data_IF_308157429064
#
_entry.id   IF_308157429064
#
_cell.length_a   1.000
_cell.length_b   1.000
_cell.length_c   1.000
_cell.angle_alpha   90.00
_cell.angle_beta   90.00
_cell.angle_gamma   90.00
#
_symmetry.space_group_name_H-M   'P 1'
#
loop_
_entity.id
_entity.type
_entity.pdbx_description
1 polymer ?
#
# COMPACT_ATOMS: atom_id res chain seq x y z
N UNK A 1 3.64 -7.52 17.21
CA UNK A 1 5.20 -7.16 16.56
C UNK A 1 5.57 -8.30 17.07
N UNK A 2 6.91 -8.73 16.00
CA UNK A 2 7.95 -9.62 16.01
C UNK A 2 8.85 -8.93 16.55
N UNK A 3 9.49 -9.90 17.65
CA UNK A 3 10.30 -9.86 18.09
C UNK A 3 12.16 -10.52 17.61
N UNK A 4 13.05 -10.31 17.87
CA UNK A 4 13.91 -11.19 16.95
C UNK A 4 15.49 -10.82 18.47
N UNK A 5 15.45 -12.07 18.59
CA UNK A 5 16.68 -12.41 19.76
C UNK A 5 17.74 -13.27 19.36
N UNK A 6 19.00 -12.72 19.79
CA UNK A 6 20.14 -13.63 19.61
C UNK A 6 20.26 -15.01 20.43
N UNK A 7 20.69 -16.11 19.65
CA UNK A 7 20.75 -17.10 20.30
C UNK A 7 22.41 -17.88 20.04
N UNK A 8 23.27 -17.46 20.47
CA UNK A 8 24.86 -18.11 19.94
C UNK A 8 24.58 -17.25 18.43
N UNK A 9 25.26 -18.17 17.54
CA UNK A 9 25.54 -17.44 15.99
C UNK A 9 24.49 -17.02 15.41
N UNK A 10 23.37 -17.68 15.71
CA UNK A 10 22.04 -17.70 15.63
C UNK A 10 20.90 -16.42 16.10
N UNK A 11 19.61 -16.64 15.49
CA UNK A 11 18.73 -16.05 16.04
C UNK A 11 16.82 -16.54 16.13
N UNK A 12 16.55 -16.42 16.97
CA UNK A 12 15.17 -16.60 17.31
C UNK A 12 14.06 -15.64 17.09
N UNK A 13 13.01 -15.95 16.40
CA UNK A 13 11.80 -14.99 16.19
C UNK A 13 10.62 -15.38 16.63
N UNK A 14 10.25 -14.30 17.40
CA UNK A 14 8.81 -14.69 18.37
C UNK A 14 7.68 -13.85 18.08
N UNK A 15 6.53 -13.79 17.50
CA UNK A 15 5.90 -13.26 17.81
C UNK A 15 4.13 -13.27 16.14
N UNK A 16 3.85 -12.38 15.80
CA UNK A 16 2.65 -12.40 14.92
C UNK A 16 2.97 -11.64 14.09
N UNK A 17 3.26 -11.68 13.06
CA UNK A 17 2.77 -10.54 11.92
C UNK A 17 1.44 -10.89 11.00
N UNK A 18 1.08 -9.64 11.52
CA UNK A 18 -1.05 -10.07 10.88
C UNK A 18 -0.69 -9.75 9.86
N UNK A 19 -1.85 -10.24 9.07
CA UNK A 19 -2.08 -9.60 7.30
C UNK A 19 -1.16 -9.73 6.12
N UNK A 20 -0.37 -10.52 6.26
CA UNK A 20 0.83 -10.65 5.09
C UNK A 20 -0.02 -10.88 4.17
N UNK A 21 0.83 -10.21 3.39
CA UNK A 21 -0.26 -10.26 2.06
C UNK A 21 0.58 -11.14 1.24
N UNK A 22 0.09 -12.13 0.22
CA UNK A 22 -0.11 -13.16 -0.54
C UNK A 22 0.48 -14.40 -0.07
N UNK A 23 0.18 -14.60 1.86
CA UNK A 23 1.67 -15.58 2.73
C UNK A 23 1.48 -16.91 2.00
N UNK A 24 -0.09 -17.07 1.63
CA UNK A 24 -0.22 -18.79 1.24
C UNK A 24 0.00 -19.17 0.08
N UNK A 25 0.57 -18.32 -0.40
CA UNK A 25 0.86 -18.47 -1.82
C UNK A 25 2.70 -17.86 -2.49
N UNK A 26 3.06 -17.46 -1.56
CA UNK A 26 4.56 -17.06 -1.66
C UNK A 26 5.12 -17.92 -0.81
N UNK A 27 6.38 -18.45 -1.36
CA UNK A 27 7.39 -19.25 -0.19
C UNK A 27 8.69 -18.93 0.24
N UNK A 28 8.66 -17.10 0.27
CA UNK A 28 9.39 -16.47 1.50
C UNK A 28 8.40 -15.22 1.10
N UNK A 29 8.86 -15.23 2.98
CA UNK A 29 8.23 -13.67 3.16
C UNK A 29 9.53 -12.91 3.91
N UNK A 30 9.32 -11.36 3.54
CA UNK A 30 10.41 -10.38 4.04
C UNK A 30 9.82 -9.65 5.20
N UNK A 31 10.11 -10.14 6.46
CA UNK A 31 9.54 -9.44 7.68
C UNK A 31 10.46 -8.62 8.25
N UNK A 32 10.07 -7.17 9.21
CA UNK A 32 10.55 -6.89 10.02
C UNK A 32 10.36 -7.25 11.25
N UNK A 33 11.20 -7.47 11.77
CA UNK A 33 11.54 -7.76 13.46
C UNK A 33 12.31 -6.85 14.15
N UNK A 34 11.91 -6.83 15.57
CA UNK A 34 12.96 -5.76 16.74
C UNK A 34 13.64 -6.22 16.97
N UNK A 35 15.06 -5.74 17.31
CA UNK A 35 15.79 -6.89 18.14
C UNK A 35 16.35 -5.37 18.54
N UNK A 36 17.49 -5.79 19.68
CA UNK A 36 18.05 -5.02 21.14
C UNK A 36 18.93 -3.73 20.06
N UNK A 37 19.28 -4.16 18.97
CA UNK A 37 20.25 -2.85 18.10
C UNK A 37 19.33 -2.23 17.03
N UNK A 38 17.98 -2.54 16.64
CA UNK A 38 16.85 -1.95 15.79
C UNK A 38 16.03 -2.92 15.51
N UNK A 39 15.33 -2.46 14.10
CA UNK A 39 14.80 -2.84 13.28
C UNK A 39 15.35 -3.85 12.14
N UNK A 40 15.45 -5.34 11.91
CA UNK A 40 15.98 -5.81 10.89
C UNK A 40 14.70 -6.37 10.01
N UNK A 41 15.45 -6.20 8.90
CA UNK A 41 14.62 -7.39 8.09
C UNK A 41 15.01 -8.91 8.17
N UNK A 42 13.93 -9.87 8.08
CA UNK A 42 14.14 -11.08 8.30
C UNK A 42 13.33 -12.13 7.29
N UNK A 43 14.76 -12.75 6.75
CA UNK A 43 13.86 -13.10 5.31
C UNK A 43 13.08 -15.05 5.54
N UNK A 44 12.31 -15.16 5.75
CA UNK A 44 11.34 -16.70 6.18
C UNK A 44 11.19 -17.14 4.64
N UNK A 45 11.30 -18.55 4.94
CA UNK A 45 10.97 -19.77 4.06
C UNK A 45 9.48 -20.10 4.76
N UNK A 46 8.49 -20.16 4.15
CA UNK A 46 7.11 -20.37 4.58
C UNK A 46 7.41 -21.89 4.73
N UNK A 47 7.79 -22.12 4.13
CA UNK A 47 7.59 -23.71 4.38
C UNK A 47 8.62 -24.61 5.41
N UNK A 48 8.87 -23.56 6.35
CA UNK A 48 9.71 -24.30 7.21
C UNK A 48 8.90 -24.62 8.48
N UNK A 49 9.09 -25.65 9.09
CA UNK A 49 8.55 -25.97 10.03
C UNK A 49 8.53 -25.14 11.15
N UNK A 50 6.82 -24.77 11.95
CA UNK A 50 6.73 -24.07 13.13
C UNK A 50 6.25 -23.31 13.12
N UNK A 51 5.91 -22.43 11.49
CA UNK A 51 5.52 -21.25 11.06
C UNK A 51 3.73 -21.87 11.11
N UNK A 52 3.26 -20.81 12.38
CA UNK A 52 1.09 -20.87 12.24
C UNK A 52 1.59 -19.97 11.00
N UNK A 53 -0.27 -20.53 10.27
CA UNK A 53 -0.38 -19.04 9.07
C UNK A 53 -1.87 -19.79 9.09
N UNK A 54 -2.74 -18.54 9.87
CA UNK A 54 -4.12 -17.88 9.58
C UNK A 54 -4.53 -17.67 8.43
N UNK A 55 -4.72 -18.35 7.23
CA UNK A 55 -5.09 -17.62 5.89
C UNK A 55 -6.51 -16.79 5.99
N UNK A 56 -6.99 -15.60 5.58
CA UNK A 56 -7.43 -14.57 5.17
C UNK A 56 -7.89 -13.81 4.27
N UNK A 57 -8.84 -12.92 4.14
CA UNK A 57 -9.29 -12.25 2.72
C UNK A 57 -9.06 -10.38 3.30
N UNK A 58 -8.01 -9.58 2.97
CA UNK A 58 -8.69 -8.12 2.94
C UNK A 58 -9.77 -7.83 2.35
N UNK A 59 -9.88 -6.83 2.48
CA UNK A 59 -11.57 -5.52 2.08
C UNK A 59 -11.46 -5.26 0.62
N UNK A 60 -10.43 -5.52 0.02
CA UNK A 60 -9.96 -5.60 -1.72
C UNK A 60 -9.72 -6.41 -2.51
N UNK A 61 -10.24 -7.93 -1.59
CA UNK A 61 -10.48 -9.39 -1.87
C UNK A 61 -8.70 -9.79 -2.27
N UNK A 62 -7.59 -9.17 -1.52
CA UNK A 62 -6.55 -10.21 -1.61
C UNK A 62 -6.46 -11.09 -0.83
N UNK A 63 -5.81 -12.13 -0.86
CA UNK A 63 -5.74 -13.11 0.11
C UNK A 63 -4.53 -12.66 1.10
N UNK A 64 -4.59 -12.96 2.14
CA UNK A 64 -3.52 -12.43 3.63
C UNK A 64 -3.30 -13.77 4.48
N UNK A 65 -2.28 -13.87 5.04
CA UNK A 65 -2.32 -14.31 6.28
C UNK A 65 -1.83 -13.69 7.63
N UNK A 66 -2.19 -14.16 8.80
CA UNK A 66 -1.34 -14.20 9.73
C UNK A 66 -0.65 -15.31 10.09
N UNK A 67 0.77 -14.56 10.25
CA UNK A 67 2.17 -15.63 10.58
C UNK A 67 2.64 -15.46 12.16
N UNK A 68 2.58 -17.05 12.30
CA UNK A 68 3.05 -16.54 14.16
C UNK A 68 4.11 -17.42 14.33
N UNK A 69 4.73 -17.37 14.86
CA UNK A 69 6.09 -17.68 15.22
C UNK A 69 6.39 -17.87 16.98
N UNK A 70 6.92 -19.22 17.50
CA UNK A 70 7.08 -19.51 18.46
C UNK A 70 8.51 -19.74 18.70
N UNK A 71 9.36 -19.09 18.92
CA UNK A 71 11.05 -19.21 18.91
C UNK A 71 11.96 -20.29 17.39
N UNK A 72 11.31 -19.80 16.80
CA UNK A 72 11.54 -19.79 15.22
C UNK A 72 13.16 -19.66 15.03
N UNK A 73 14.04 -20.40 14.88
CA UNK A 73 15.67 -20.16 14.63
C UNK A 73 15.79 -20.05 13.42
N UNK A 74 16.32 -18.79 13.28
CA UNK A 74 16.58 -18.37 12.17
C UNK A 74 18.57 -18.46 12.02
N UNK A 75 18.93 -18.47 11.23
CA UNK A 75 19.96 -18.52 10.86
C UNK A 75 20.88 -17.18 10.33
N UNK A 76 22.16 -16.88 10.74
CA UNK A 76 22.46 -15.41 10.73
C UNK A 76 22.56 -15.21 9.34
N UNK A 77 22.36 -15.30 8.50
CA UNK A 77 22.44 -15.36 6.99
C UNK A 77 21.05 -14.76 6.12
N UNK A 78 19.63 -15.28 7.05
CA UNK A 78 18.39 -14.71 7.12
C UNK A 78 18.42 -13.68 7.52
N UNK A 79 19.07 -13.00 8.34
CA UNK A 79 18.64 -11.87 9.07
C UNK A 79 19.47 -10.46 8.30
N UNK A 80 18.66 -10.02 7.99
CA UNK A 80 19.66 -8.96 6.76
C UNK A 80 20.08 -7.35 7.92
N UNK A 81 21.16 -6.68 6.94
CA UNK A 81 21.83 -5.94 8.02
C UNK A 81 21.00 -4.84 8.56
N UNK A 82 21.12 -3.74 9.33
CA UNK A 82 20.19 -2.85 10.10
C UNK A 82 19.83 -1.70 8.63
N UNK A 83 20.96 -1.36 7.55
CA UNK A 83 21.21 -0.65 6.65
C UNK A 83 19.50 -1.20 5.17
N UNK A 84 19.57 -2.06 5.36
CA UNK A 84 18.46 -2.99 4.06
C UNK A 84 17.27 -2.50 4.55
N UNK A 85 16.86 -2.42 6.28
CA UNK A 85 15.80 -1.65 6.46
C UNK A 85 15.11 -0.51 5.74
N UNK A 86 16.10 0.95 6.08
CA UNK A 86 15.91 2.16 5.12
C UNK A 86 15.87 1.96 3.69
N UNK A 87 16.45 0.59 2.71
CA UNK A 87 16.72 0.60 2.02
C UNK A 87 15.16 0.21 1.02
N UNK A 88 14.74 -0.60 1.99
CA UNK A 88 13.67 -1.68 1.47
C UNK A 88 12.63 -0.96 1.79
N UNK A 89 12.49 -0.13 2.52
CA UNK A 89 11.32 0.95 2.85
C UNK A 89 10.90 2.11 1.69
N UNK A 90 12.17 2.78 1.66
CA UNK A 90 11.88 3.69 0.45
C UNK A 90 11.57 3.39 -0.89
N UNK A 91 12.00 2.49 -1.36
CA UNK A 91 11.53 1.14 -2.25
C UNK A 91 10.56 0.75 -2.68
N UNK A 92 9.61 0.19 -1.26
CA UNK A 92 8.04 -0.39 -0.74
C UNK A 92 7.78 0.90 -1.10
N UNK A 93 7.64 2.40 -0.30
CA UNK A 93 6.77 3.72 -0.70
C UNK A 93 7.09 3.70 -2.44
N UNK A 94 8.02 3.97 -3.00
CA UNK A 94 7.90 3.89 -4.30
C UNK A 94 7.29 2.91 -5.25
N UNK A 95 6.92 1.56 -4.88
CA UNK A 95 6.29 0.58 -5.58
C UNK A 95 4.57 0.86 -5.01
N UNK A 96 4.59 1.12 -3.69
CA UNK A 96 3.14 1.56 -3.11
C UNK A 96 2.67 2.50 -4.20
N UNK A 97 3.05 3.74 -3.63
CA UNK A 97 2.68 4.49 -4.74
C UNK A 97 2.56 4.64 -5.64
N UNK A 98 3.19 4.44 -6.91
CA UNK A 98 2.93 4.04 -8.12
C UNK A 98 1.43 2.46 -8.19
N UNK A 99 1.80 2.13 -7.47
CA UNK A 99 0.12 1.31 -7.95
C UNK A 99 -1.04 2.35 -7.01
N UNK A 100 -0.96 3.20 -6.12
CA UNK A 100 -2.05 4.16 -5.39
C UNK A 100 -2.24 4.58 -6.97
N UNK A 101 -0.72 5.51 -7.55
CA UNK A 101 -1.27 6.61 -8.78
C UNK A 101 -2.14 6.39 -9.76
N UNK A 102 -1.86 4.75 -10.29
CA UNK A 102 -2.98 4.22 -10.71
C UNK A 102 -3.69 3.43 -11.04
N UNK A 103 -4.35 3.78 -9.63
CA UNK A 103 -5.51 3.36 -9.14
C UNK A 103 -6.57 4.52 -9.38
N UNK A 104 -5.65 5.56 -8.81
CA UNK A 104 -6.38 7.20 -8.32
C UNK A 104 -6.45 7.77 -10.37
N UNK A 105 -5.53 7.05 -10.94
CA UNK A 105 -5.86 7.84 -12.57
C UNK A 105 -6.88 6.80 -13.42
N UNK A 106 -6.83 5.55 -12.87
CA UNK A 106 -8.30 4.71 -13.53
C UNK A 106 -9.59 5.41 -12.75
N UNK A 107 -9.75 5.52 -11.67
CA UNK A 107 -10.37 5.84 -10.66
C UNK A 107 -11.28 7.22 -11.46
N UNK A 108 -9.90 8.02 -11.23
CA UNK A 108 -10.58 9.87 -12.07
C UNK A 108 -11.15 9.78 -13.50
N UNK A 109 -10.66 8.66 -14.28
CA UNK A 109 -10.82 8.49 -15.48
C UNK A 109 -11.94 8.03 -15.62
N UNK A 110 -12.78 7.35 -15.01
CA UNK A 110 -14.23 6.05 -14.94
C UNK A 110 -15.14 7.61 -14.30
N UNK A 111 -14.54 8.58 -13.13
CA UNK A 111 -15.63 8.97 -13.01
C UNK A 111 -15.79 10.07 -13.62
N UNK A 112 -14.87 11.03 -14.30
CA UNK A 112 -15.52 11.93 -15.39
C UNK A 112 -16.10 11.25 -16.90
N UNK A 113 -15.77 10.22 -16.96
CA UNK A 113 -17.07 9.68 -18.09
C UNK A 113 -17.95 9.41 -17.70
N UNK A 114 -18.10 9.18 -16.23
CA UNK A 114 -19.90 8.66 -15.49
C UNK A 114 -20.33 10.36 -15.64
N UNK A 115 -19.65 11.52 -14.65
CA UNK A 115 -20.65 12.76 -14.68
C UNK A 115 -20.64 13.60 -16.41
N UNK A 116 -19.77 13.14 -17.13
CA UNK A 116 -20.23 13.80 -18.14
C UNK A 116 -21.18 12.89 -18.89
N UNK A 117 -21.47 11.51 -19.21
CA UNK A 117 -22.77 11.43 -19.36
C UNK A 117 -24.10 11.37 -18.01
N UNK A 118 -24.16 10.96 -17.35
CA UNK A 118 -25.34 10.85 -16.14
C UNK A 118 -25.87 12.39 -16.10
N UNK A 119 -26.99 12.33 -16.31
CA UNK A 119 -28.07 13.53 -16.24
C UNK A 119 -28.94 13.33 -15.21
N UNK A 120 -28.77 14.31 -14.32
CA UNK A 120 -29.49 15.10 -13.37
C UNK A 120 -30.43 16.47 -13.59
N UNK A 121 -31.47 16.67 -12.78
CA UNK A 121 -31.84 18.39 -12.89
C UNK A 121 -31.51 18.84 -14.11
N UNK A 122 -32.01 17.99 -15.63
CA UNK A 122 -32.12 18.79 -16.75
C UNK A 122 -30.79 18.57 -17.43
N UNK A 123 -29.78 18.34 -16.96
CA UNK A 123 -28.08 18.99 -17.28
C UNK A 123 -27.18 17.52 -17.36
N UNK A 124 -26.39 17.19 -18.06
CA UNK A 124 -25.37 16.43 -17.51
C UNK A 124 -24.59 16.89 -16.00
N UNK A 125 -24.40 15.94 -14.87
CA UNK A 125 -23.60 16.54 -13.88
C UNK A 125 -22.54 17.17 -13.93
N UNK A 126 -21.47 16.63 -14.76
CA UNK A 126 -20.24 17.22 -14.68
C UNK A 126 -20.19 18.93 -15.07
N UNK A 127 -21.45 19.27 -15.58
CA UNK A 127 -21.72 20.63 -15.68
C UNK A 127 -21.99 21.73 -14.72
N UNK A 128 -22.10 20.94 -13.54
CA UNK A 128 -22.23 21.33 -12.42
C UNK A 128 -20.78 21.73 -11.62
N UNK A 129 -20.52 23.22 -11.43
CA UNK A 129 -19.15 23.69 -10.75
C UNK A 129 -18.52 23.22 -9.86
N UNK A 130 -19.84 22.74 -8.81
CA UNK A 130 -19.07 22.08 -7.96
C UNK A 130 -18.28 20.88 -8.21
N UNK A 131 -19.13 19.92 -9.16
CA UNK A 131 -19.10 18.75 -9.74
C UNK A 131 -17.41 18.82 -10.65
N UNK A 132 -16.94 19.43 -11.58
CA UNK A 132 -16.36 20.00 -12.11
C UNK A 132 -14.82 20.37 -11.46
N UNK A 133 -15.19 21.31 -10.61
CA UNK A 133 -13.95 21.32 -9.12
C UNK A 133 -13.35 20.85 -9.00
N UNK A 134 -14.35 19.21 -8.16
CA UNK A 134 -14.17 18.57 -7.65
C UNK A 134 -12.66 17.21 -8.59
N UNK A 135 -13.78 17.54 -10.09
CA UNK A 135 -12.76 16.64 -11.49
C UNK A 135 -11.67 17.12 -11.34
N UNK A 136 -11.46 18.42 -11.06
CA UNK A 136 -9.91 19.41 -11.24
C UNK A 136 -8.87 19.07 -10.07
N UNK A 137 -9.54 19.11 -9.30
CA UNK A 137 -8.78 19.03 -8.10
C UNK A 137 -8.37 17.81 -7.83
N UNK A 138 -8.95 16.25 -8.00
CA UNK A 138 -8.13 15.04 -8.43
C UNK A 138 -7.49 14.98 -9.06
N UNK A 139 -7.47 15.53 -10.37
CA UNK A 139 -6.32 15.54 -11.42
C UNK A 139 -4.93 16.45 -10.67
N UNK A 140 -4.94 17.51 -10.50
CA UNK A 140 -4.16 18.24 -9.88
C UNK A 140 -3.45 17.54 -8.53
N UNK A 141 -4.39 16.81 -7.99
CA UNK A 141 -3.46 16.15 -6.99
C UNK A 141 -2.86 15.14 -7.43
N UNK A 142 -3.66 13.85 -8.45
CA UNK A 142 -2.99 12.83 -9.07
C UNK A 142 -1.53 13.76 -9.84
N UNK A 143 -1.56 14.64 -10.62
CA UNK A 143 -0.45 15.42 -11.11
C UNK A 143 0.68 15.50 -10.38
N UNK A 144 0.71 15.74 -9.02
CA UNK A 144 1.69 16.19 -7.81
C UNK A 144 1.82 15.06 -7.60
N UNK A 145 1.33 13.97 -7.15
CA UNK A 145 1.30 12.62 -6.64
C UNK A 145 2.28 12.15 -7.54
N UNK A 146 2.45 12.22 -8.98
CA UNK A 146 3.22 11.66 -9.98
C UNK A 146 4.83 12.27 -10.08
N UNK A 147 4.57 13.62 -9.58
CA UNK A 147 5.56 14.48 -9.96
C UNK A 147 6.97 14.10 -8.80
N UNK A 148 5.73 13.92 -7.91
CA UNK A 148 6.70 13.62 -5.96
C UNK A 148 7.56 11.82 -6.29
N UNK A 149 6.47 11.13 -7.05
CA UNK A 149 7.01 9.66 -7.18
C UNK A 149 8.35 9.57 -8.42
N UNK A 150 8.15 10.19 -9.53
CA UNK A 150 9.02 10.89 -10.43
C UNK A 150 10.59 10.84 -9.62
N UNK A 151 10.32 12.08 -8.74
CA UNK A 151 11.59 12.69 -7.80
C UNK A 151 12.18 11.63 -7.40
N UNK A 152 11.09 10.91 -6.21
CA UNK A 152 11.61 9.74 -5.29
C UNK A 152 12.52 8.58 -6.36
N UNK A 153 11.84 8.20 -7.59
CA UNK A 153 12.61 7.13 -7.86
C UNK A 153 13.57 8.04 -8.94
N UNK A 154 13.77 8.61 -9.72
CA UNK A 154 14.83 9.47 -9.85
C UNK A 154 15.75 9.42 -8.60
N UNK A 155 15.70 9.60 -7.56
CA UNK A 155 16.49 10.03 -6.72
C UNK A 155 17.70 8.15 -5.98
N UNK A 156 16.34 7.34 -5.98
CA UNK A 156 16.52 6.00 -5.94
C UNK A 156 17.81 5.44 -6.91
N UNK A 157 17.22 5.80 -8.13
CA UNK A 157 18.12 4.98 -9.07
C UNK A 157 19.21 6.26 -9.10
N UNK A 158 19.62 6.67 -9.02
CA UNK A 158 21.03 7.83 -8.62
C UNK A 158 22.06 7.46 -7.73
N UNK A 159 21.66 7.08 -6.31
CA UNK A 159 21.95 6.82 -5.03
C UNK A 159 22.05 7.89 -4.50
N UNK A 160 20.40 8.57 -4.26
CA UNK A 160 20.80 9.96 -3.87
C UNK A 160 20.06 9.87 -2.37
N UNK A 161 19.88 10.94 -1.35
CA UNK A 161 19.50 10.17 -0.41
C UNK A 161 17.97 10.90 -0.50
N UNK A 162 16.86 9.88 -0.20
CA UNK A 162 16.04 9.92 -0.89
C UNK A 162 14.90 9.63 0.72
N UNK A 163 15.40 9.58 1.74
CA UNK A 163 14.53 9.66 2.92
C UNK A 163 13.01 10.55 2.80
N UNK A 164 13.52 11.76 3.11
CA UNK A 164 12.87 12.69 2.97
C UNK A 164 12.05 13.09 2.00
N UNK A 165 12.40 12.14 0.93
CA UNK A 165 11.50 12.65 -0.80
C UNK A 165 10.89 11.38 -0.67
N UNK A 166 10.60 9.94 -0.02
CA UNK A 166 10.52 9.00 0.02
C UNK A 166 8.81 9.63 1.16
N UNK A 167 9.59 10.25 2.67
CA UNK A 167 8.19 10.34 3.61
C UNK A 167 7.20 11.05 2.78
N UNK A 168 7.44 12.62 2.19
CA UNK A 168 6.66 13.29 1.60
C UNK A 168 6.06 12.74 0.36
N UNK A 169 6.19 11.54 -0.37
CA UNK A 169 5.93 10.82 -1.26
C UNK A 169 4.93 10.50 -1.11
N UNK A 170 4.57 9.19 0.55
CA UNK A 170 3.84 8.43 1.51
C UNK A 170 2.59 9.40 1.77
N UNK A 171 3.07 10.47 2.44
CA UNK A 171 1.85 11.30 2.44
C UNK A 171 1.11 11.70 1.87
N UNK A 172 1.66 12.02 0.60
CA UNK A 172 0.87 12.47 -0.69
C UNK A 172 0.06 11.57 -1.17
N UNK A 173 0.78 10.29 -1.51
CA UNK A 173 0.33 8.93 -1.77
C UNK A 173 -1.21 8.41 -0.76
N UNK A 174 -1.12 8.76 -0.07
CA UNK A 174 -2.02 8.52 1.19
C UNK A 174 -3.46 9.84 1.38
N UNK A 175 -3.36 10.53 1.24
CA UNK A 175 -3.99 11.99 0.89
C UNK A 175 -4.33 12.00 -0.31
N UNK A 176 -3.76 11.93 -1.58
CA UNK A 176 -4.58 11.64 -2.79
C UNK A 176 -5.47 10.84 -3.19
N UNK A 177 -5.08 9.50 -2.59
CA UNK A 177 -5.71 8.01 -2.43
C UNK A 177 -7.18 8.16 -1.58
N UNK A 178 -7.36 9.23 -0.44
CA UNK A 178 -8.06 8.93 0.32
C UNK A 178 -9.34 9.94 -0.16
N UNK A 179 -8.84 11.09 -0.44
CA UNK A 179 -9.66 12.15 -1.81
C UNK A 179 -10.03 11.87 -2.63
N UNK A 180 -9.96 11.19 -3.82
CA UNK A 180 -10.22 10.33 -4.63
C UNK A 180 -10.94 9.50 -4.48
N UNK A 181 -10.49 8.30 -3.81
CA UNK A 181 -11.77 7.60 -3.03
C UNK A 181 -13.06 7.93 -2.91
N UNK A 182 -13.14 8.62 -1.80
CA UNK A 182 -14.25 9.18 -1.27
C UNK A 182 -14.88 10.49 -2.44
N UNK A 183 -14.58 11.48 -3.07
CA UNK A 183 -14.76 11.91 -4.09
C UNK A 183 -15.43 11.35 -5.41
N UNK A 184 -14.85 10.18 -5.42
CA UNK A 184 -15.52 9.54 -6.67
C UNK A 184 -16.59 8.46 -6.50
N UNK A 185 -16.53 8.22 -4.91
CA UNK A 185 -17.63 7.59 -4.23
C UNK A 185 -19.24 8.80 -3.78
N UNK A 186 -18.79 9.82 -3.20
CA UNK A 186 -19.70 10.61 -3.72
C UNK A 186 -20.36 11.26 -4.74
N UNK A 187 -19.58 11.35 -5.92
CA UNK A 187 -20.17 11.84 -7.33
C UNK A 187 -20.90 10.92 -7.51
N UNK A 188 -20.69 9.57 -7.86
CA UNK A 188 -21.65 8.26 -8.07
C UNK A 188 -23.15 7.85 -7.57
N UNK A 189 -22.81 8.69 -6.38
CA UNK A 189 -24.07 8.55 -5.38
C UNK A 189 -24.37 6.82 -4.85
N UNK A 190 -25.70 6.88 -5.22
CA UNK A 190 -26.36 5.29 -4.67
C UNK A 190 -25.63 4.42 -5.25
N UNK A 191 -24.91 4.38 -6.50
CA UNK A 191 -24.45 3.56 -7.79
C UNK A 191 -23.26 3.23 -7.23
N UNK A 192 -22.61 4.35 -6.33
CA UNK A 192 -21.23 3.93 -6.06
C UNK A 192 -20.97 2.87 -4.66
N UNK A 193 -22.24 2.58 -4.44
CA UNK A 193 -22.41 1.57 -3.39
C UNK A 193 -22.63 -0.12 -3.57
N UNK A 194 -23.60 -0.31 -4.99
CA UNK A 194 -23.35 -1.15 -5.71
C UNK A 194 -22.32 -1.99 -5.63
N UNK A 195 -22.71 -3.63 -5.58
CA UNK A 195 -21.57 -4.41 -6.17
C UNK A 195 -21.43 -4.74 -7.15
N UNK A 196 -22.20 -4.64 -8.08
CA UNK A 196 -22.03 -4.80 -9.17
C UNK A 196 -21.62 -3.56 -10.23
N UNK A 197 -21.24 -2.61 -9.56
CA UNK A 197 -20.47 -1.33 -10.40
C UNK A 197 -19.57 -1.39 -9.84
N UNK A 198 -18.85 -1.56 -10.32
CA UNK A 198 -16.98 -1.66 -10.29
C UNK A 198 -16.04 -0.27 -9.66
N UNK A 199 -16.94 0.83 -9.03
CA UNK A 199 -15.91 2.13 -8.48
C UNK A 199 -15.91 1.84 -6.95
N UNK A 200 -16.53 1.09 -6.33
CA UNK A 200 -16.27 1.23 -4.75
C UNK A 200 -14.73 0.35 -4.74
N UNK A 201 -14.21 -0.55 -5.51
CA UNK A 201 -13.03 -1.49 -5.81
C UNK A 201 -12.12 0.16 -5.42
N UNK A 202 -12.15 0.55 -6.43
CA UNK A 202 -11.01 1.35 -6.08
C UNK A 202 -10.69 2.49 -4.81
N UNK A 203 -12.07 2.67 -4.23
CA UNK A 203 -11.99 2.96 -2.76
C UNK A 203 -11.26 1.45 -1.58
N UNK A 204 -11.95 0.44 -2.09
CA UNK A 204 -10.83 -0.60 -1.00
C UNK A 204 -9.32 -0.74 -1.59
N UNK A 205 -9.12 -0.43 -2.95
CA UNK A 205 -7.78 -0.11 -2.60
C UNK A 205 -7.01 0.80 -2.88
N UNK A 206 -7.32 2.20 -2.35
CA UNK A 206 -6.54 3.51 -1.98
C UNK A 206 -6.53 3.36 -0.19
N UNK A 207 -7.76 2.53 0.53
CA UNK A 207 -7.32 2.03 1.71
C UNK A 207 -6.47 1.27 2.24
N UNK A 208 -6.45 -0.07 1.20
CA UNK A 208 -5.39 -1.30 1.16
C UNK A 208 -3.94 -0.48 1.44
N UNK A 209 -3.60 0.29 0.45
CA UNK A 209 -2.63 1.11 -0.07
C UNK A 209 -2.15 2.02 1.27
N UNK A 210 -2.59 2.69 1.70
CA UNK A 210 -2.85 3.63 2.29
C UNK A 210 -1.93 2.86 3.90
N UNK A 211 -2.90 1.92 4.40
CA UNK A 211 -2.41 0.59 5.29
C UNK A 211 -1.44 0.34 5.10
N UNK A 212 -0.97 0.00 3.67
CA UNK A 212 0.25 -0.87 3.41
C UNK A 212 1.76 0.26 3.57
N UNK A 213 1.36 1.64 3.40
CA UNK A 213 2.04 3.04 3.21
C UNK A 213 2.48 3.12 4.57
N UNK A 214 1.86 2.96 5.85
CA UNK A 214 1.79 3.12 7.34
C UNK A 214 1.51 4.58 7.59
#
# INVERSE_FOLDING_TARGET
SLQLARSGDNWKLNGVAPAVPLASAARYALLAAEAFDGMHLVLIDLQEKGIQMAAGRSQHHQAVADLSFDALALKAERVLPLTATPWTEQHAIACLTSLQLGVTDQQLKRTVEYVSERQQFGRVIGSFQLVAGQMADGYIAAEALRSSLWQLVYRLDAGLGSAPQAWATRALANDTGHRAGHMAQHVHGGIGVDLTYPIHRFLFWTRANAAALG
#
